data_IF_701630998952
#
_entry.id   IF_701630998952
#
_cell.length_a   1.000
_cell.length_b   1.000
_cell.length_c   1.000
_cell.angle_alpha   90.00
_cell.angle_beta   90.00
_cell.angle_gamma   90.00
#
_symmetry.space_group_name_H-M   'P 1'
#
loop_
_entity.id
_entity.type
_entity.pdbx_description
1 polymer ?
#
# COMPACT_ATOMS: atom_id res chain seq x y z
N UNK A 1 -15.86 13.97 1.21
CA UNK A 1 -16.38 14.82 2.82
C UNK A 1 -17.90 14.28 2.66
N UNK A 2 -18.90 14.80 1.91
CA UNK A 2 -19.96 14.15 2.14
C UNK A 2 -20.28 12.83 2.67
N UNK A 3 -20.03 11.68 1.61
CA UNK A 3 -20.24 10.43 1.46
C UNK A 3 -19.71 9.93 2.99
N UNK A 4 -18.48 10.50 3.31
CA UNK A 4 -17.73 9.82 5.31
C UNK A 4 -18.48 10.54 5.72
N UNK A 5 -18.83 11.69 5.81
CA UNK A 5 -20.11 12.43 6.80
C UNK A 5 -21.13 11.42 6.90
N UNK A 6 -21.94 11.40 5.45
CA UNK A 6 -23.14 10.34 5.41
C UNK A 6 -22.88 9.07 6.02
N UNK A 7 -21.58 8.46 6.00
CA UNK A 7 -21.23 7.10 6.58
C UNK A 7 -21.05 7.10 8.09
N UNK A 8 -20.47 7.73 8.47
CA UNK A 8 -20.34 7.97 10.00
C UNK A 8 -21.54 8.56 10.75
N UNK A 9 -22.45 8.29 10.28
CA UNK A 9 -24.35 9.11 10.32
C UNK A 9 -25.07 8.05 10.65
N UNK A 10 -24.99 7.21 9.36
CA UNK A 10 -26.24 6.32 9.05
C UNK A 10 -26.11 4.68 9.18
N UNK A 11 -25.67 4.37 10.52
CA UNK A 11 -25.49 3.45 10.95
C UNK A 11 -25.24 3.31 12.69
N UNK A 12 -25.82 2.51 13.65
CA UNK A 12 -25.57 2.06 14.70
C UNK A 12 -24.42 0.82 14.52
N UNK A 13 -24.69 0.40 13.22
CA UNK A 13 -23.76 -0.65 12.65
C UNK A 13 -22.09 -0.11 11.97
N UNK A 14 -21.82 1.07 11.74
CA UNK A 14 -20.62 1.79 11.49
C UNK A 14 -20.46 2.51 12.71
N UNK A 15 -21.00 2.51 13.71
CA UNK A 15 -20.37 2.46 15.32
C UNK A 15 -19.49 0.95 15.68
N UNK A 16 -19.26 -0.01 14.95
CA UNK A 16 -18.65 -1.00 14.60
C UNK A 16 -17.24 -0.83 13.76
N UNK A 17 -16.54 -0.37 14.51
CA UNK A 17 -15.28 -0.33 13.95
C UNK A 17 -14.53 -0.12 12.85
N UNK A 18 -14.70 0.64 12.03
CA UNK A 18 -13.82 1.83 11.33
C UNK A 18 -12.63 2.15 12.30
N UNK A 19 -11.33 2.01 12.13
CA UNK A 19 -10.54 2.13 13.25
C UNK A 19 -10.15 3.28 12.84
N UNK A 20 -9.80 4.63 14.31
CA UNK A 20 -9.83 6.29 13.79
C UNK A 20 -8.37 6.08 12.57
N UNK A 21 -7.62 5.99 12.50
CA UNK A 21 -6.40 5.05 11.36
C UNK A 21 -7.54 5.22 10.06
N UNK A 22 -8.14 3.90 9.91
CA UNK A 22 -8.77 4.65 8.06
C UNK A 22 -9.78 5.68 8.31
N UNK A 23 -10.59 5.86 9.30
CA UNK A 23 -11.19 7.43 9.19
C UNK A 23 -9.95 8.74 9.07
N UNK A 24 -9.22 8.59 9.72
CA UNK A 24 -8.08 9.66 9.38
C UNK A 24 -7.86 9.69 8.32
N UNK A 25 -7.19 8.73 6.94
CA UNK A 25 -7.06 8.41 5.75
C UNK A 25 -7.93 8.29 4.79
N UNK A 26 -8.60 8.60 5.03
CA UNK A 26 -9.84 8.80 4.17
C UNK A 26 -10.40 10.29 4.04
N UNK A 27 -10.52 11.34 5.32
CA UNK A 27 -10.66 12.38 5.57
C UNK A 27 -9.73 13.38 5.03
N UNK A 28 -8.45 12.62 4.23
CA UNK A 28 -7.64 13.85 3.54
C UNK A 28 -8.22 14.29 2.45
N UNK A 29 -7.32 15.66 2.37
CA UNK A 29 -7.56 16.53 1.17
C UNK A 29 -7.32 15.64 -0.14
N UNK A 30 -8.11 15.26 -1.21
CA UNK A 30 -7.51 14.24 -2.07
C UNK A 30 -6.95 15.30 -3.29
N UNK A 31 -6.86 16.34 -3.26
CA UNK A 31 -6.17 17.51 -4.21
C UNK A 31 -4.80 17.42 -3.23
N UNK A 32 -4.32 16.88 -2.62
CA UNK A 32 -2.68 17.39 -2.12
C UNK A 32 -2.23 16.39 -2.50
N UNK A 33 -1.01 15.50 -2.72
CA UNK A 33 0.25 14.66 -2.92
C UNK A 33 -0.12 14.04 -1.51
N UNK A 34 0.92 12.97 -1.31
CA UNK A 34 1.03 12.27 -0.08
C UNK A 34 2.03 13.31 0.14
N UNK A 35 2.84 13.38 1.29
CA UNK A 35 3.69 14.18 1.60
C UNK A 35 5.22 13.13 1.63
N UNK A 36 5.03 12.12 1.83
CA UNK A 36 6.15 11.13 1.69
C UNK A 36 5.43 9.22 1.62
N UNK A 37 6.53 8.72 1.43
CA UNK A 37 6.43 7.11 1.36
C UNK A 37 5.54 6.47 2.48
N UNK A 38 5.52 6.88 3.86
CA UNK A 38 5.45 6.74 4.81
C UNK A 38 3.96 6.94 4.87
N UNK A 39 3.12 8.21 4.89
CA UNK A 39 2.09 8.40 3.98
C UNK A 39 1.24 7.48 3.23
N UNK A 40 1.65 7.38 2.07
CA UNK A 40 1.28 6.48 1.28
C UNK A 40 0.94 4.92 1.75
N UNK A 41 1.92 4.40 2.66
CA UNK A 41 1.67 3.14 2.82
C UNK A 41 0.92 2.68 4.70
N UNK A 42 0.42 4.16 5.12
CA UNK A 42 -0.36 4.22 6.30
C UNK A 42 -2.10 4.28 5.34
N UNK A 43 -2.05 5.10 3.80
CA UNK A 43 -3.19 4.47 3.17
C UNK A 43 -3.26 3.46 2.78
N UNK A 44 -2.27 2.59 2.34
CA UNK A 44 -2.22 1.06 1.55
C UNK A 44 -2.71 0.17 2.87
N UNK A 45 -2.33 0.54 4.10
CA UNK A 45 -2.82 -0.17 5.10
C UNK A 45 -4.36 -0.70 5.23
N UNK A 46 -4.50 0.81 5.66
CA UNK A 46 -6.51 1.45 5.75
C UNK A 46 -6.83 0.76 4.60
N UNK A 47 -6.52 0.86 3.21
CA UNK A 47 -7.03 0.09 2.40
C UNK A 47 -7.00 -1.90 2.78
N UNK A 48 -5.92 -2.01 3.06
CA UNK A 48 -5.82 -3.31 2.93
C UNK A 48 -6.74 -3.91 4.65
N UNK A 49 -6.69 -3.11 5.42
CA UNK A 49 -7.74 -3.47 6.77
C UNK A 49 -9.14 -3.69 5.85
N UNK A 50 -9.57 -2.38 5.16
CA UNK A 50 -11.42 -2.33 4.88
C UNK A 50 -11.61 -3.90 3.41
N UNK A 51 -10.24 -4.14 2.75
CA UNK A 51 -10.07 -5.54 2.05
C UNK A 51 -10.36 -6.71 2.74
N UNK A 52 -9.58 -6.55 3.72
CA UNK A 52 -10.23 -8.06 4.80
C UNK A 52 -11.59 -7.95 5.28
N UNK A 53 -11.65 -6.59 6.05
CA UNK A 53 -13.19 -6.27 6.66
C UNK A 53 -14.51 -7.19 5.68
N UNK A 54 -13.87 -6.55 4.78
CA UNK A 54 -15.11 -6.67 3.31
C UNK A 54 -14.99 -8.27 2.67
N UNK A 55 -13.77 -8.90 3.09
CA UNK A 55 -13.32 -10.66 2.57
C UNK A 55 -14.20 -11.34 3.91
N UNK A 56 -14.22 -10.87 5.73
CA UNK A 56 -14.93 -11.72 6.33
C UNK A 56 -16.24 -11.59 6.33
N UNK A 57 -16.80 -10.69 5.92
CA UNK A 57 -18.00 -10.59 5.75
C UNK A 57 -19.31 -10.89 4.51
N UNK A 58 -18.48 -11.49 3.66
CA UNK A 58 -18.45 -11.92 2.26
C UNK A 58 -18.36 -13.74 3.11
N UNK A 59 -17.43 -14.19 3.76
CA UNK A 59 -17.65 -15.33 4.49
C UNK A 59 -18.52 -15.64 5.44
N UNK A 60 -18.57 -14.52 6.26
CA UNK A 60 -19.44 -14.80 7.22
C UNK A 60 -20.57 -15.50 7.66
N UNK A 61 -21.49 -15.31 6.17
CA UNK A 61 -22.56 -15.78 6.07
C UNK A 61 -23.31 -16.94 5.46
N UNK A 62 -22.52 -18.28 5.43
CA UNK A 62 -22.76 -19.32 5.39
C UNK A 62 -22.86 -20.69 6.22
N UNK A 63 -21.98 -20.09 7.26
CA UNK A 63 -22.10 -20.85 8.48
C UNK A 63 -22.54 -20.91 9.42
N UNK A 64 -23.68 -19.39 9.44
CA UNK A 64 -24.66 -18.82 10.57
C UNK A 64 -25.37 -18.94 11.03
N UNK A 65 -25.94 -18.52 9.26
CA UNK A 65 -27.24 -18.75 8.99
C UNK A 65 -27.85 -19.56 8.66
N UNK A 66 -27.69 -21.04 9.00
CA UNK A 66 -28.24 -22.56 9.40
C UNK A 66 -28.63 -22.66 10.51
N UNK A 67 -28.10 -22.02 11.53
CA UNK A 67 -28.42 -22.42 13.33
C UNK A 67 -29.05 -21.08 13.86
N UNK A 68 -28.72 -20.11 13.76
CA UNK A 68 -29.45 -18.96 14.89
C UNK A 68 -29.50 -17.79 14.77
N UNK A 69 -29.67 -17.29 13.66
CA UNK A 69 -29.70 -15.60 12.98
C UNK A 69 -31.48 -15.20 12.42
N UNK A 70 -31.90 -14.30 13.30
CA UNK A 70 -33.39 -14.50 13.01
C UNK A 70 -33.45 -13.47 11.37
N UNK A 71 -34.19 -13.47 10.91
CA UNK A 71 -33.93 -12.97 9.59
C UNK A 71 -34.39 -11.22 9.20
N UNK A 72 -34.23 -10.80 10.96
CA UNK A 72 -34.51 -9.20 11.23
C UNK A 72 -33.44 -8.27 10.96
N UNK A 73 -31.99 -8.86 10.83
CA UNK A 73 -30.97 -8.32 10.87
C UNK A 73 -30.40 -8.22 9.26
N UNK A 74 -30.79 -9.09 8.14
CA UNK A 74 -30.02 -9.02 7.19
C UNK A 74 -30.26 -7.72 6.05
N UNK A 75 -31.56 -7.11 6.50
CA UNK A 75 -30.92 -5.91 5.48
C UNK A 75 -29.87 -4.72 6.09
N UNK A 76 -29.34 -4.70 7.25
CA UNK A 76 -28.63 -3.92 7.80
C UNK A 76 -27.11 -4.48 7.28
N UNK A 77 -26.84 -5.90 7.22
CA UNK A 77 -25.78 -6.44 6.70
C UNK A 77 -25.44 -6.60 5.30
N UNK A 78 -25.93 -6.40 4.41
CA UNK A 78 -25.99 -6.37 3.18
C UNK A 78 -25.96 -4.70 2.97
N UNK A 79 -26.64 -3.57 3.73
CA UNK A 79 -25.94 -2.28 3.69
C UNK A 79 -24.62 -2.35 4.06
N UNK A 80 -24.15 -2.72 5.49
CA UNK A 80 -23.04 -3.20 5.70
C UNK A 80 -22.15 -2.97 4.62
N UNK A 81 -22.12 -4.55 3.91
CA UNK A 81 -21.07 -4.97 2.72
C UNK A 81 -20.96 -3.84 1.52
N UNK A 82 -21.92 -3.54 1.05
CA UNK A 82 -22.14 -2.57 0.31
C UNK A 82 -21.36 -1.23 0.37
N UNK A 83 -21.41 -0.47 1.61
CA UNK A 83 -20.95 0.32 2.28
C UNK A 83 -19.33 0.39 2.46
N UNK A 84 -18.62 -0.53 2.89
CA UNK A 84 -17.74 -1.58 3.19
C UNK A 84 -17.00 -1.46 1.75
N UNK A 85 -17.75 -1.82 0.55
CA UNK A 85 -17.22 -2.55 -0.63
C UNK A 85 -16.72 -0.59 -1.55
N UNK A 86 -18.23 0.69 -1.19
CA UNK A 86 -17.82 1.50 -1.67
C UNK A 86 -16.53 2.39 -0.84
N UNK A 87 -16.22 2.40 -0.13
CA UNK A 87 -15.14 2.74 0.93
C UNK A 87 -13.76 2.17 0.36
N UNK A 88 -14.09 0.93 0.24
CA UNK A 88 -12.39 0.55 -0.42
C UNK A 88 -12.05 0.84 -1.43
N UNK A 89 -13.30 0.81 -2.57
CA UNK A 89 -13.17 1.99 -4.06
C UNK A 89 -13.01 3.17 -3.71
N UNK A 90 -13.02 3.64 -3.07
CA UNK A 90 -12.70 5.07 -2.80
C UNK A 90 -11.71 5.56 -2.16
N UNK A 91 -11.21 4.67 -1.36
CA UNK A 91 -9.87 4.79 -1.14
C UNK A 91 -8.91 4.19 -2.33
N UNK A 92 -9.33 3.53 -2.75
CA UNK A 92 -8.39 2.84 -4.14
C UNK A 92 -8.26 4.23 -4.93
N UNK A 93 -9.53 5.15 -5.34
CA UNK A 93 -8.94 5.91 -6.16
C UNK A 93 -8.29 7.00 -5.57
N UNK A 94 -8.61 7.65 -4.25
CA UNK A 94 -7.41 8.48 -3.43
C UNK A 94 -5.72 7.66 -3.07
N UNK A 95 -5.85 6.41 -2.81
CA UNK A 95 -4.52 6.06 -3.52
C UNK A 95 -3.56 6.84 -4.84
N UNK A 96 -4.74 6.01 -5.87
CA UNK A 96 -3.78 6.35 -6.86
C UNK A 96 -3.65 7.94 -7.61
N UNK A 97 -4.55 8.58 -6.91
CA UNK A 97 -4.97 10.13 -7.22
C UNK A 97 -3.51 10.93 -6.55
N UNK A 98 -3.38 10.49 -5.21
CA UNK A 98 -2.57 11.31 -4.38
C UNK A 98 -0.91 10.66 -4.85
N UNK A 99 -0.87 9.57 -5.27
CA UNK A 99 0.34 9.01 -6.10
C UNK A 99 0.69 9.94 -7.14
N UNK A 100 0.04 9.70 -8.02
CA UNK A 100 0.05 10.84 -9.47
C UNK A 100 0.45 11.84 -9.24
N UNK A 101 -0.34 13.26 -8.22
CA UNK A 101 0.54 14.51 -7.22
C UNK A 101 1.77 14.30 -7.00
N UNK A 102 2.51 13.04 -6.76
CA UNK A 102 3.41 13.37 -6.25
C UNK A 102 4.93 13.74 -6.89
N UNK A 103 5.40 14.95 -6.85
CA UNK A 103 6.68 15.23 -7.55
C UNK A 103 7.75 13.60 -7.42
N UNK A 104 8.14 13.08 -5.81
CA UNK A 104 8.75 12.22 -5.99
C UNK A 104 8.00 11.02 -4.66
N UNK A 105 7.77 10.47 -6.71
CA UNK A 105 6.90 8.60 -6.06
C UNK A 105 7.71 8.61 -5.56
N UNK A 106 6.92 7.15 -4.34
CA UNK A 106 7.30 5.95 -3.65
C UNK A 106 8.26 5.20 -4.93
N UNK A 107 8.87 4.40 -4.20
CA UNK A 107 9.72 3.49 -4.65
C UNK A 107 9.17 2.51 -5.16
N UNK A 108 8.19 2.33 -5.00
CA UNK A 108 6.77 1.10 -5.03
C UNK A 108 6.19 1.23 -6.25
N UNK A 109 6.23 2.62 -6.51
CA UNK A 109 5.22 3.11 -7.33
C UNK A 109 5.99 3.29 -8.90
N UNK A 110 7.30 3.83 -8.39
CA UNK A 110 8.44 3.84 -9.70
C UNK A 110 8.89 2.79 -10.13
N UNK A 111 8.52 1.49 -9.35
CA UNK A 111 8.95 0.47 -9.58
C UNK A 111 7.49 -0.48 -10.62
N UNK A 112 6.35 0.35 -10.27
CA UNK A 112 5.10 0.23 -11.39
C UNK A 112 5.24 0.17 -12.32
N UNK A 113 6.20 1.75 -12.79
CA UNK A 113 6.14 2.63 -14.10
C UNK A 113 6.74 1.89 -14.80
N UNK A 114 8.27 1.14 -14.01
CA UNK A 114 9.65 0.60 -14.66
C UNK A 114 9.23 -0.65 -14.98
N UNK A 115 8.68 -1.39 -14.67
CA UNK A 115 8.14 -2.78 -15.06
C UNK A 115 6.59 -3.14 -15.48
N UNK A 116 6.14 -1.92 -15.75
CA UNK A 116 4.97 -1.91 -16.21
C UNK A 116 3.61 -3.07 -15.44
N UNK A 117 3.60 -2.68 -14.56
CA UNK A 117 2.41 -3.07 -13.66
C UNK A 117 1.12 -2.34 -13.68
N UNK A 118 0.21 -2.92 -13.53
CA UNK A 118 -1.21 -2.71 -13.70
C UNK A 118 -1.59 -1.99 -12.13
N UNK A 119 -2.68 -1.09 -12.25
CA UNK A 119 -2.65 -0.55 -10.60
C UNK A 119 -3.69 -1.84 -9.67
N UNK A 120 -4.35 -2.69 -9.81
CA UNK A 120 -4.37 -3.87 -9.14
C UNK A 120 -3.14 -4.57 -8.85
N UNK A 121 -2.26 -4.91 -9.28
CA UNK A 121 -1.39 -5.41 -9.49
C UNK A 121 -0.11 -4.95 -8.45
N UNK A 122 0.00 -3.43 -9.03
CA UNK A 122 0.50 -2.21 -7.84
C UNK A 122 0.26 -1.96 -6.53
N UNK A 123 -1.48 -2.60 -6.48
CA UNK A 123 -1.82 -2.31 -5.24
C UNK A 123 -1.51 -3.46 -4.12
N UNK A 124 -1.62 -4.55 -5.16
CA UNK A 124 -1.31 -5.97 -4.35
C UNK A 124 0.09 -6.05 -4.44
N UNK A 125 1.09 -5.80 -4.86
CA UNK A 125 2.59 -5.33 -4.03
C UNK A 125 3.13 -4.57 -3.44
N UNK A 126 1.89 -3.39 -3.20
CA UNK A 126 2.18 -3.05 -2.15
C UNK A 126 1.49 -3.54 -1.18
N UNK A 127 0.51 -4.05 -0.75
CA UNK A 127 -0.19 -4.78 0.29
C UNK A 127 0.63 -5.57 0.39
N UNK A 128 1.59 -6.67 -0.46
CA UNK A 128 2.63 -7.84 0.30
C UNK A 128 4.05 -7.18 0.64
N UNK A 129 4.26 -5.80 0.36
CA UNK A 129 5.07 -4.94 1.11
C UNK A 129 4.69 -4.98 2.96
N UNK A 130 3.87 -4.44 3.16
CA UNK A 130 2.98 -4.28 3.94
C UNK A 130 2.90 -5.28 4.86
N UNK A 131 2.50 -6.74 4.37
CA UNK A 131 2.58 -7.76 5.02
C UNK A 131 3.88 -8.54 5.54
N UNK A 132 4.91 -8.29 4.80
CA UNK A 132 6.26 -8.64 5.01
C UNK A 132 7.21 -8.11 5.46
N UNK A 133 6.50 -6.83 6.10
CA UNK A 133 7.18 -6.04 7.23
C UNK A 133 6.86 -5.96 8.85
N UNK A 134 5.42 -7.47 8.69
CA UNK A 134 4.94 -7.61 10.07
C UNK A 134 4.37 -6.36 10.71
N UNK A 135 3.57 -5.35 9.89
CA UNK A 135 2.74 -4.01 10.27
C UNK A 135 1.56 -4.74 11.05
N UNK A 136 1.42 -4.57 12.49
CA UNK A 136 0.13 -4.53 13.04
C UNK A 136 -1.25 -4.80 12.53
N UNK A 137 -1.42 -5.48 11.27
CA UNK A 137 -2.98 -5.91 10.85
C UNK A 137 -3.74 -6.78 12.14
N UNK A 138 -4.86 -6.10 12.68
CA UNK A 138 -5.63 -6.52 13.69
C UNK A 138 -5.43 -8.05 13.85
N UNK A 139 -5.17 -8.48 14.97
CA UNK A 139 -5.71 -9.97 15.82
C UNK A 139 -6.40 -10.95 14.82
N UNK A 140 -7.80 -10.15 14.66
CA UNK A 140 -8.21 -10.55 13.47
C UNK A 140 -7.89 -11.65 12.68
N UNK A 141 -6.87 -10.45 12.09
CA UNK A 141 -6.25 -10.86 10.52
C UNK A 141 -5.30 -11.90 10.64
N UNK A 142 -4.38 -12.02 11.97
CA UNK A 142 -3.12 -13.21 12.26
C UNK A 142 -4.11 -14.63 11.87
N UNK A 143 -5.66 -15.08 11.64
CA UNK A 143 -6.27 -15.97 12.08
C UNK A 143 -6.06 -16.83 10.39
N UNK A 144 -6.22 -15.70 9.23
CA UNK A 144 -6.50 -15.79 7.99
C UNK A 144 -4.90 -15.47 7.82
N UNK A 145 -3.85 -16.58 8.15
CA UNK A 145 -2.55 -16.70 7.39
C UNK A 145 -2.82 -16.66 5.96
N UNK A 146 -1.60 -15.51 5.39
CA UNK A 146 -1.67 -15.37 3.88
C UNK A 146 -1.29 -16.36 2.77
N UNK A 147 -2.08 -17.34 3.67
CA UNK A 147 -2.12 -18.86 2.61
C UNK A 147 -2.62 -18.72 1.11
N UNK A 148 -2.24 -18.75 0.69
CA UNK A 148 -2.75 -19.00 -1.22
C UNK A 148 -2.99 -17.84 -1.65
N UNK A 149 -2.87 -18.08 -3.20
CA UNK A 149 -3.22 -17.13 -4.35
C UNK A 149 -4.78 -16.31 -3.89
N UNK A 150 -5.60 -17.44 -3.22
CA UNK A 150 -6.81 -16.35 -3.63
C UNK A 150 -7.33 -15.84 -2.38
N UNK A 151 -6.16 -15.44 -1.48
CA UNK A 151 -6.24 -14.40 -0.41
C UNK A 151 -5.70 -12.84 -0.98
N UNK A 152 -4.20 -13.37 -1.83
CA UNK A 152 -3.82 -12.45 -2.72
C UNK A 152 -4.54 -11.25 -3.62
N UNK A 153 -5.28 -12.24 -4.65
CA UNK A 153 -6.66 -11.93 -5.50
C UNK A 153 -7.10 -10.46 -4.50
N UNK A 154 -7.68 -10.81 -3.20
CA UNK A 154 -8.42 -9.86 -2.91
C UNK A 154 -7.78 -8.42 -2.63
N UNK A 155 -6.69 -8.70 -2.32
CA UNK A 155 -5.99 -7.14 -1.71
C UNK A 155 -5.88 -6.21 -3.00
N UNK A 156 -5.50 -7.14 -4.35
CA UNK A 156 -5.53 -6.02 -5.58
C UNK A 156 -6.67 -6.49 -6.21
N UNK A 157 -7.95 -6.53 -5.88
CA UNK A 157 -8.95 -6.59 -6.45
C UNK A 157 -9.14 -7.38 -7.87
N UNK A 158 -8.30 -8.91 -7.87
CA UNK A 158 -7.51 -9.11 -9.08
C UNK A 158 -8.47 -10.63 -9.12
N UNK A 159 -8.92 -11.13 -10.14
CA UNK A 159 -9.92 -12.31 -10.69
C UNK A 159 -8.27 -13.21 -10.52
N UNK A 160 -9.41 -14.73 -10.65
CA UNK A 160 -7.79 -16.02 -10.57
C UNK A 160 -6.71 -15.75 -11.87
N UNK A 161 -7.35 -14.95 -13.49
CA UNK A 161 -6.47 -15.06 -14.26
C UNK A 161 -5.44 -13.88 -14.35
N UNK A 162 -5.87 -12.91 -13.69
CA UNK A 162 -4.88 -11.36 -13.31
C UNK A 162 -4.05 -11.81 -12.62
N UNK A 163 -4.04 -12.66 -11.20
CA UNK A 163 -3.68 -13.46 -10.13
C UNK A 163 -2.43 -14.13 -10.78
N UNK A 164 -3.04 -15.17 -11.85
CA UNK A 164 -1.86 -16.31 -12.36
C UNK A 164 -1.08 -14.95 -13.41
N UNK A 165 -1.46 -14.42 -14.42
CA UNK A 165 -0.36 -13.70 -14.84
C UNK A 165 0.54 -12.73 -13.86
N UNK A 166 0.05 -11.70 -12.75
CA UNK A 166 1.11 -11.67 -12.10
C UNK A 166 2.03 -12.30 -11.23
N UNK A 167 1.68 -13.86 -11.10
CA UNK A 167 2.81 -14.85 -10.44
C UNK A 167 3.32 -15.11 -11.64
N UNK A 168 3.17 -15.26 -12.84
CA UNK A 168 3.83 -16.00 -14.12
C UNK A 168 5.29 -15.43 -13.79
N UNK A 169 6.39 -16.18 -14.07
CA UNK A 169 7.59 -16.10 -14.36
C UNK A 169 8.08 -15.54 -15.51
N UNK A 170 7.25 -14.52 -16.10
CA UNK A 170 7.90 -13.97 -17.22
C UNK A 170 7.65 -12.06 -16.70
N UNK A 171 7.06 -12.08 -15.96
CA UNK A 171 7.10 -10.91 -14.78
C UNK A 171 8.14 -10.42 -14.55
N UNK A 172 8.14 -9.37 -14.50
CA UNK A 172 9.43 -8.22 -14.20
C UNK A 172 9.92 -8.72 -12.60
N UNK A 173 9.07 -8.59 -11.90
CA UNK A 173 9.44 -8.94 -10.54
C UNK A 173 9.55 -10.17 -10.12
N UNK A 174 9.20 -11.50 -10.94
CA UNK A 174 9.27 -12.71 -10.64
C UNK A 174 10.60 -13.09 -11.43
N UNK A 175 11.10 -12.50 -12.05
CA UNK A 175 12.26 -12.43 -13.08
C UNK A 175 13.73 -12.01 -12.16
N UNK A 176 12.75 -10.59 -11.00
CA UNK A 176 14.09 -10.15 -10.06
C UNK A 176 14.19 -11.02 -8.84
N UNK A 177 13.30 -11.98 -9.05
CA UNK A 177 13.20 -12.66 -7.85
C UNK A 177 13.04 -12.31 -6.42
N UNK A 178 12.15 -11.15 -6.85
CA UNK A 178 11.39 -10.83 -5.22
C UNK A 178 10.57 -11.88 -4.24
N UNK A 179 10.45 -12.52 -4.75
CA UNK A 179 9.73 -13.69 -3.85
C UNK A 179 10.53 -15.05 -3.75
N UNK A 180 10.13 -15.51 -2.17
CA UNK A 180 10.74 -16.94 -2.23
C UNK A 180 9.38 -17.65 -2.38
N UNK A 181 9.77 -19.27 -2.66
CA UNK A 181 8.48 -19.94 -2.98
C UNK A 181 8.80 -20.52 -1.38
N UNK A 182 7.91 -20.28 -0.46
CA UNK A 182 7.73 -21.14 0.85
C UNK A 182 7.25 -22.52 0.98
N UNK A 183 7.89 -23.10 1.76
CA UNK A 183 7.65 -24.72 1.57
C UNK A 183 6.51 -25.34 1.22
N UNK A 184 6.20 -25.72 0.32
CA UNK A 184 5.61 -26.86 -0.38
C UNK A 184 4.40 -27.38 0.20
N UNK A 185 3.22 -26.66 0.56
CA UNK A 185 2.24 -27.08 0.90
C UNK A 185 0.97 -26.24 0.21
N UNK A 186 1.12 -24.58 0.45
CA UNK A 186 0.07 -23.45 0.58
C UNK A 186 -0.05 -22.57 -0.68
N UNK A 187 1.34 -22.38 -1.41
CA UNK A 187 1.58 -21.18 -2.38
C UNK A 187 1.36 -19.76 -2.00
N UNK A 188 2.35 -19.68 -0.60
CA UNK A 188 2.61 -18.52 -0.08
C UNK A 188 4.07 -17.94 -1.09
N UNK A 189 3.35 -16.23 -1.18
CA UNK A 189 4.94 -15.92 -1.77
C UNK A 189 5.53 -14.80 -0.37
N UNK A 190 6.68 -14.69 -0.43
CA UNK A 190 7.31 -14.05 0.87
C UNK A 190 8.40 -13.65 0.44
N UNK A 191 7.85 -11.99 0.16
CA UNK A 191 8.97 -11.26 -1.13
C UNK A 191 10.36 -11.17 0.45
N UNK A 192 11.13 -11.38 -0.07
CA UNK A 192 12.84 -11.06 0.61
C UNK A 192 13.04 -9.69 1.23
N UNK A 193 13.78 -9.92 2.71
CA UNK A 193 13.92 -8.59 2.86
C UNK A 193 14.79 -7.72 2.56
N UNK A 194 15.37 -7.71 1.25
CA UNK A 194 15.97 -6.54 0.91
C UNK A 194 15.25 -5.69 0.14
N UNK A 195 14.11 -6.52 -0.71
CA UNK A 195 13.56 -6.17 -1.57
C UNK A 195 12.11 -5.21 -0.80
N UNK A 196 11.58 -5.32 0.27
CA UNK A 196 11.08 -4.92 1.27
C UNK A 196 11.33 -3.94 1.41
N UNK A 197 12.77 -3.73 1.86
CA UNK A 197 13.62 -2.65 2.34
C UNK A 197 13.44 -1.24 0.93
N UNK A 198 14.06 -2.08 -0.27
CA UNK A 198 14.11 -0.64 -1.17
C UNK A 198 12.64 -0.28 -1.29
N UNK A 199 11.60 -1.02 -1.25
CA UNK A 199 10.50 -0.93 -1.54
C UNK A 199 9.62 0.20 -0.68
N UNK A 200 9.98 0.38 0.24
CA UNK A 200 9.96 1.08 1.47
C UNK A 200 10.44 2.44 1.35
N UNK A 201 11.66 2.20 0.75
CA UNK A 201 12.95 3.48 0.49
C UNK A 201 13.43 3.71 1.68
N UNK A 202 14.24 2.51 2.27
CA UNK A 202 14.77 2.28 3.68
C UNK A 202 16.31 2.20 2.89
N UNK A 203 17.34 2.80 3.66
CA UNK A 203 18.84 3.08 3.33
C UNK A 203 19.74 1.03 3.38
N UNK A 204 20.11 0.64 2.41
CA UNK A 204 20.31 -0.89 2.19
C UNK A 204 21.56 -0.62 2.72
N UNK A 205 21.98 -1.85 3.17
CA UNK A 205 23.31 -2.68 3.79
C UNK A 205 24.06 -2.77 2.03
N UNK A 206 25.04 -2.60 1.79
CA UNK A 206 26.21 -2.96 1.07
C UNK A 206 26.03 -4.27 0.15
N UNK A 207 25.76 -5.53 0.82
CA UNK A 207 25.35 -6.92 0.96
C UNK A 207 24.11 -6.70 0.57
N UNK A 208 22.92 -5.72 0.92
CA UNK A 208 21.58 -5.87 0.17
C UNK A 208 21.75 -4.93 -1.13
N UNK A 209 22.38 -3.96 -1.31
CA UNK A 209 22.59 -3.27 -2.31
C UNK A 209 23.37 -4.03 -3.75
N UNK A 210 24.41 -4.93 -3.57
CA UNK A 210 24.76 -5.86 -4.17
C UNK A 210 23.18 -7.60 -4.47
N UNK A 211 22.66 -7.63 -3.47
CA UNK A 211 22.26 -8.23 -4.10
C UNK A 211 20.54 -7.81 -4.97
N UNK A 212 20.37 -6.62 -4.71
CA UNK A 212 19.87 -6.12 -6.41
C UNK A 212 20.18 -5.17 -7.50
N UNK A 213 21.23 -5.47 -7.49
CA UNK A 213 22.26 -5.43 -8.61
C UNK A 213 21.93 -6.32 -9.99
N UNK A 214 21.46 -5.47 -11.16
CA UNK A 214 20.89 -5.89 -12.13
C UNK A 214 19.56 -6.39 -12.05
N UNK A 215 18.42 -6.12 -11.30
CA UNK A 215 17.39 -6.11 -11.05
C UNK A 215 16.55 -4.79 -11.54
N UNK A 216 15.37 -4.88 -12.04
CA UNK A 216 14.66 -3.80 -11.80
C UNK A 216 14.37 -3.13 -11.11
N UNK A 217 14.29 -3.64 -9.45
CA UNK A 217 14.31 -2.81 -8.39
C UNK A 217 15.69 -1.75 -7.89
N UNK A 218 16.77 -2.73 -8.22
CA UNK A 218 18.15 -1.88 -8.10
C UNK A 218 17.83 -0.97 -8.58
N UNK A 219 17.91 -1.20 -10.35
CA UNK A 219 17.87 0.06 -11.25
C UNK A 219 17.21 1.54 -11.10
N UNK A 220 16.02 0.92 -10.38
CA UNK A 220 15.11 2.14 -9.71
C UNK A 220 15.06 2.93 -8.36
N UNK A 221 16.54 2.02 -7.53
CA UNK A 221 16.71 2.42 -6.43
C UNK A 221 17.50 3.38 -6.51
N UNK A 222 18.70 2.64 -7.38
CA UNK A 222 20.28 3.63 -7.48
C UNK A 222 19.11 5.09 -8.43
N UNK A 223 18.63 5.02 -9.14
CA UNK A 223 18.04 6.43 -9.77
C UNK A 223 17.85 7.14 -8.65
N UNK A 224 16.73 6.71 -7.72
CA UNK A 224 16.56 7.26 -6.60
C UNK A 224 17.20 8.19 -5.65
N UNK A 225 18.28 7.26 -5.44
CA UNK A 225 19.31 7.83 -4.49
C UNK A 225 20.37 8.28 -5.14
N UNK A 226 20.50 8.41 -6.29
CA UNK A 226 21.41 9.69 -7.02
C UNK A 226 20.64 11.11 -7.03
N UNK A 227 19.19 10.65 -7.10
CA UNK A 227 18.34 12.15 -7.06
C UNK A 227 18.49 12.45 -5.69
N UNK A 228 18.13 11.98 -4.44
CA UNK A 228 18.55 12.42 -3.24
C UNK A 228 19.56 13.05 -3.40
N UNK A 229 20.85 12.68 -3.56
CA UNK A 229 22.43 12.74 -3.32
C UNK A 229 22.46 14.45 -4.29
N UNK A 230 21.52 14.50 -5.50
CA UNK A 230 21.82 15.61 -6.20
C UNK A 230 20.72 16.68 -5.68
N UNK A 231 19.17 16.46 -4.75
CA UNK A 231 18.83 17.07 -4.13
C UNK A 231 19.44 18.15 -2.89
N UNK A 232 20.20 17.01 -2.27
CA UNK A 232 21.06 17.86 -1.03
C UNK A 232 22.65 18.76 -1.49
N UNK A 233 23.01 18.50 -2.74
CA UNK A 233 23.54 19.64 -2.92
C UNK A 233 23.18 20.69 -3.70
N UNK A 234 22.45 20.77 -3.98
CA UNK A 234 21.70 21.72 -4.81
C UNK A 234 20.72 22.59 -3.48
N UNK A 235 20.64 21.95 -2.38
CA UNK A 235 19.95 22.33 -1.01
C UNK A 235 21.12 22.74 -0.12
N UNK A 236 22.19 22.25 0.08
CA UNK A 236 23.59 22.95 0.68
C UNK A 236 24.24 24.54 -0.11
N UNK A 237 24.41 24.15 -1.81
CA UNK A 237 24.77 25.01 -2.59
C UNK A 237 24.19 26.50 -2.31
N UNK A 238 22.46 26.14 -2.02
CA UNK A 238 21.62 27.83 -1.88
C UNK A 238 21.55 28.15 -0.57
N UNK A 239 21.92 27.42 0.43
CA UNK A 239 22.70 27.80 1.65
C UNK A 239 24.01 28.47 2.11
N UNK A 240 24.76 28.08 1.51
CA UNK A 240 25.82 28.81 0.80
C UNK A 240 26.23 29.89 0.19
N UNK A 241 25.53 29.58 -0.46
CA UNK A 241 25.04 31.09 -1.56
C UNK A 241 24.12 32.40 -0.74
N UNK A 242 23.25 31.93 0.23
CA UNK A 242 22.63 32.76 1.36
C UNK A 242 23.27 33.31 2.16
N UNK A 243 24.55 32.37 3.17
CA UNK A 243 25.41 33.03 3.92
C UNK A 243 26.43 34.12 3.38
N UNK A 244 27.07 33.93 1.73
CA UNK A 244 27.66 34.69 1.11
C UNK A 244 26.75 35.82 1.23
N UNK A 245 25.65 35.89 0.41
CA UNK A 245 24.73 37.29 0.61
C UNK A 245 24.93 37.71 1.73
N UNK A 246 24.36 37.24 2.92
CA UNK A 246 24.35 37.96 4.11
C UNK A 246 25.23 38.29 4.67
N UNK A 247 26.91 37.71 4.66
CA UNK A 247 28.21 38.35 4.98
C UNK A 247 28.29 39.48 3.92
N UNK A 248 28.54 39.66 3.22
CA UNK A 248 28.38 40.94 2.33
C UNK A 248 27.16 42.21 2.85
N UNK A 249 26.10 42.18 3.15
CA UNK A 249 24.98 43.10 3.63
C UNK A 249 25.76 43.31 5.47
N UNK A 250 26.18 42.39 5.72
CA UNK A 250 26.53 42.93 7.48
C UNK A 250 28.35 43.48 7.10
N UNK A 251 29.23 43.58 5.99
CA UNK A 251 30.29 44.52 5.71
C UNK A 251 29.81 45.94 4.86
N UNK A 252 28.75 45.62 4.49
CA UNK A 252 28.44 47.11 3.86
C UNK A 252 27.78 48.16 5.18
N UNK A 253 27.56 47.72 6.02
CA UNK A 253 27.03 48.35 7.36
C UNK A 253 28.11 48.96 8.11
#
# INVERSE_FOLDING_TARGET
MELIKELSEQSELTKYKLSDFVKENLTKDETKPFTDSKEFFDAVTSFLVLSFISFEEINFPVTLFEKNSQPKNFPAHVQWIEHTRKLKEKMKEIIFKKVELMPNKPIVARYKDKIKLTDKEFLLLSCLVLSSIGFSIPNAMRFYSLEGLSTMGLFGDMTPFELINFVSPTRGHMKDRMFKNGIESYGYMRMEPQFVAALFDQDLSEEQMLSLQGTNLGAVFEERKKEKEDEKKNGEEKIELAKNELEKIDQEK
#
